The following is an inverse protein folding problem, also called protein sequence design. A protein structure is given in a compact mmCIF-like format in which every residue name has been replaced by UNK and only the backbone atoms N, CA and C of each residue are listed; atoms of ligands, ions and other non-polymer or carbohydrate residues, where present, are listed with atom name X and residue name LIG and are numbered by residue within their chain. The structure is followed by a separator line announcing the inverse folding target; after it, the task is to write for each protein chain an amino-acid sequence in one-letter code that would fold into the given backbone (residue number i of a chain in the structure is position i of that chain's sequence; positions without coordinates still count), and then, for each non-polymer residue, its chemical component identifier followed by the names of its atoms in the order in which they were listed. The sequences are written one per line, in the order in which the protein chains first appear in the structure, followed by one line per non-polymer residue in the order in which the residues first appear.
data_IF_713571129524
#
_entry.id   IF_713571129524
#
_cell.length_a   1.000
_cell.length_b   1.000
_cell.length_c   1.000
_cell.angle_alpha   90.00
_cell.angle_beta   90.00
_cell.angle_gamma   90.00
#
_symmetry.space_group_name_H-M   'P 1'
#
loop_
_entity.id
_entity.type
_entity.pdbx_description
1 polymer ?
#
# COMPACT_ATOMS: atom_id res chain seq x y z
N UNK A 1 -15.65 7.14 -12.07
CA UNK A 1 -14.38 5.35 -12.07
C UNK A 1 -15.01 5.37 -10.67
N UNK A 2 -15.35 4.19 -9.63
CA UNK A 2 -15.35 4.15 -8.62
C UNK A 2 -14.15 3.17 -7.94
N UNK A 3 -13.99 3.10 -6.87
CA UNK A 3 -13.33 2.30 -5.65
C UNK A 3 -13.19 0.76 -6.26
N UNK A 4 -14.15 0.08 -6.64
CA UNK A 4 -13.80 -1.18 -6.83
C UNK A 4 -13.40 -1.30 -8.57
N UNK A 5 -13.65 -0.67 -9.21
CA UNK A 5 -12.45 -0.19 -10.77
C UNK A 5 -11.64 -0.31 -10.63
N UNK A 6 -10.72 0.69 -9.74
CA UNK A 6 -9.58 0.82 -9.22
C UNK A 6 -8.65 -0.12 -8.58
N UNK A 7 -9.45 -0.45 -7.71
CA UNK A 7 -9.30 -1.31 -7.05
C UNK A 7 -8.88 -3.28 -7.85
N UNK A 8 -9.53 -3.08 -8.53
CA UNK A 8 -9.78 -3.93 -10.28
C UNK A 8 -8.17 -3.73 -10.60
N UNK A 9 -7.86 -2.48 -11.29
CA UNK A 9 -7.23 -2.27 -12.05
C UNK A 9 -5.94 -2.55 -11.36
N UNK A 10 -5.69 -2.00 -10.47
CA UNK A 10 -4.36 -1.99 -9.15
C UNK A 10 -3.78 -3.38 -9.22
N UNK A 11 -4.92 -4.44 -9.18
CA UNK A 11 -4.21 -5.58 -8.73
C UNK A 11 -4.00 -6.45 -9.84
N UNK A 12 -4.43 -5.86 -11.25
CA UNK A 12 -3.71 -6.31 -12.68
C UNK A 12 -2.89 -5.41 -12.68
N UNK A 13 -2.27 -4.49 -12.34
CA UNK A 13 -1.36 -3.57 -12.99
C UNK A 13 -0.07 -3.96 -11.89
N UNK A 14 -0.50 -4.53 -10.88
CA UNK A 14 0.52 -5.07 -9.71
C UNK A 14 0.89 -6.17 -9.90
N UNK A 15 0.45 -7.20 -10.61
CA UNK A 15 0.07 -8.61 -10.52
C UNK A 15 1.51 -9.37 -10.86
N UNK A 16 2.18 -8.19 -11.70
CA UNK A 16 4.20 -8.40 -11.38
C UNK A 16 5.00 -9.03 -10.75
N UNK A 17 4.84 -7.97 -9.36
CA UNK A 17 4.62 -8.05 -7.93
C UNK A 17 4.10 -9.40 -7.06
N UNK A 18 3.52 -9.62 -7.51
CA UNK A 18 2.42 -11.08 -6.70
C UNK A 18 2.97 -11.73 -5.28
N UNK A 19 4.08 -12.55 -6.01
CA UNK A 19 5.17 -13.36 -5.64
C UNK A 19 6.18 -12.92 -4.91
N UNK A 20 6.32 -11.74 -5.18
CA UNK A 20 7.72 -11.02 -4.64
C UNK A 20 6.99 -10.29 -3.16
N UNK A 21 5.57 -10.06 -2.82
CA UNK A 21 5.55 -9.01 -1.89
C UNK A 21 4.88 -9.21 -0.88
N UNK A 22 4.72 -9.63 0.33
CA UNK A 22 3.48 -9.13 1.30
C UNK A 22 2.24 -9.18 0.71
N UNK A 23 2.18 -7.91 0.13
CA UNK A 23 0.59 -7.05 -0.53
C UNK A 23 1.12 -6.05 -0.84
N UNK A 24 -0.35 -5.46 -1.73
CA UNK A 24 -0.23 -4.12 -2.08
C UNK A 24 -1.63 -3.74 -1.53
N UNK A 25 -1.76 -2.38 -1.37
CA UNK A 25 -2.94 -1.81 -0.87
C UNK A 25 -2.99 -0.19 -1.34
N UNK A 26 -3.84 0.21 -1.41
CA UNK A 26 -4.55 1.70 -2.05
C UNK A 26 -4.68 2.31 -0.44
N UNK A 27 -4.43 3.58 0.01
CA UNK A 27 -4.94 4.75 0.65
C UNK A 27 -5.25 5.64 0.41
N UNK A 28 -5.44 6.54 1.50
CA UNK A 28 -5.78 8.50 0.71
C UNK A 28 -6.87 8.29 0.39
N UNK A 29 -7.08 9.18 -0.29
CA UNK A 29 -8.73 9.70 -1.02
C UNK A 29 -9.02 8.10 -1.67
N UNK A 30 -8.87 7.38 -2.59
CA UNK A 30 -9.64 6.29 -3.10
C UNK A 30 -10.01 5.21 -1.89
N UNK A 31 -8.85 5.18 -1.20
CA UNK A 31 -9.38 4.40 0.15
C UNK A 31 -10.94 4.53 1.05
N UNK A 32 -10.89 6.35 1.12
CA UNK A 32 -11.53 6.86 1.95
C UNK A 32 -13.12 7.13 0.63
N UNK A 33 -13.07 6.72 -0.68
CA UNK A 33 -14.05 7.12 -1.72
C UNK A 33 -14.09 8.47 -2.16
N UNK A 34 -12.92 9.49 -1.74
CA UNK A 34 -12.85 10.81 -2.38
C UNK A 34 -12.32 11.29 -3.61
N UNK A 35 -11.96 10.14 -4.08
CA UNK A 35 -11.07 10.33 -5.25
C UNK A 35 -11.99 10.79 -6.60
N UNK A 36 -11.02 11.46 -7.32
CA UNK A 36 -12.38 11.59 -8.64
C UNK A 36 -10.81 11.30 -9.51
N UNK A 37 -11.69 11.40 -11.56
CA UNK A 37 -10.77 10.50 -12.50
C UNK A 37 -9.41 11.26 -12.81
N UNK A 38 -8.96 12.32 -11.79
CA UNK A 38 -7.67 12.63 -12.16
C UNK A 38 -7.15 12.74 -10.67
N UNK A 39 -7.47 12.06 -9.78
CA UNK A 39 -6.76 12.18 -8.79
C UNK A 39 -5.73 11.52 -8.54
N UNK A 40 -4.42 11.37 -8.15
CA UNK A 40 -3.42 10.34 -8.05
C UNK A 40 -3.81 9.07 -7.19
N UNK A 41 -3.41 7.85 -7.34
CA UNK A 41 -3.62 6.70 -7.51
C UNK A 41 -2.50 6.23 -5.78
N UNK A 42 -2.74 6.24 -4.65
CA UNK A 42 -1.76 6.36 -3.83
C UNK A 42 -1.52 4.69 -3.54
N UNK A 43 -0.65 4.06 -3.79
CA UNK A 43 -0.62 2.81 -3.64
C UNK A 43 0.40 2.60 -2.53
N UNK A 44 0.62 1.76 -1.46
CA UNK A 44 1.82 1.65 -0.43
C UNK A 44 1.89 -0.72 -0.55
N UNK A 45 2.94 -0.80 -1.36
CA UNK A 45 3.65 -2.16 -1.80
C UNK A 45 4.27 -2.41 0.29
N UNK A 46 4.11 -3.35 0.23
CA UNK A 46 3.95 -4.19 1.80
C UNK A 46 5.01 -5.06 1.21
N UNK A 47 6.49 -5.08 1.87
CA UNK A 47 7.34 -5.97 1.50
C UNK A 47 8.56 -6.51 2.29
N UNK A 48 8.36 -7.03 3.53
CA UNK A 48 9.05 -6.95 4.78
C UNK A 48 10.23 -7.70 4.29
N UNK A 49 9.77 -8.75 3.95
CA UNK A 49 10.87 -9.99 3.21
C UNK A 49 12.29 -9.08 2.46
N UNK A 50 11.78 -8.14 1.75
CA UNK A 50 13.10 -7.59 0.74
C UNK A 50 13.71 -6.39 0.78
N UNK A 51 15.13 -6.76 1.17
CA UNK A 51 15.94 -5.97 1.83
C UNK A 51 16.09 -4.93 0.82
N UNK A 52 16.74 -4.69 -0.47
CA UNK A 52 16.74 -3.61 -1.31
C UNK A 52 15.62 -3.20 -2.02
N UNK A 53 14.74 -2.16 -0.67
CA UNK A 53 13.68 -1.37 -1.10
C UNK A 53 13.82 -0.61 -2.15
N UNK A 54 15.49 -0.42 -2.73
CA UNK A 54 14.71 0.85 -3.46
C UNK A 54 15.20 0.19 -4.84
N UNK A 55 15.48 -0.89 -5.12
CA UNK A 55 15.39 -1.57 -6.52
C UNK A 55 13.84 -1.78 -6.83
N UNK A 56 13.25 -2.48 -5.40
CA UNK A 56 12.12 -3.13 -5.76
C UNK A 56 10.82 -2.19 -6.29
N UNK A 57 11.46 -0.38 -5.49
CA UNK A 57 10.60 0.73 -5.66
C UNK A 57 10.97 0.85 -7.57
N UNK A 58 11.93 0.88 -7.64
CA UNK A 58 12.34 0.76 -9.63
C UNK A 58 11.83 0.49 -10.22
N UNK A 59 11.90 -1.07 -9.87
CA UNK A 59 11.30 -2.19 -10.57
C UNK A 59 9.74 -1.66 -10.62
N UNK A 60 9.10 -1.64 -9.72
CA UNK A 60 7.36 -1.10 -9.61
C UNK A 60 7.06 -0.22 -10.49
N UNK A 61 7.88 1.17 -10.21
CA UNK A 61 7.74 2.10 -11.17
C UNK A 61 8.01 1.75 -12.79
N UNK A 62 8.69 1.04 -12.98
CA UNK A 62 9.11 0.89 -14.64
C UNK A 62 8.36 -0.17 -14.79
N UNK A 63 7.88 -0.93 -14.08
CA UNK A 63 6.45 -1.61 -14.88
C UNK A 63 5.08 -1.43 -14.54
N UNK A 64 5.03 0.35 -14.28
CA UNK A 64 3.48 0.86 -14.20
C UNK A 64 3.65 1.69 -15.95
N UNK A 65 2.53 1.56 -16.22
CA UNK A 65 2.21 2.53 -17.54
C UNK A 65 1.33 4.10 -16.97
N UNK A 66 0.50 3.42 -15.81
CA UNK A 66 -0.18 4.48 -15.61
C UNK A 66 0.18 5.52 -14.83
N UNK A 67 0.53 6.88 -14.91
CA UNK A 67 1.30 7.38 -13.91
C UNK A 67 0.77 8.21 -13.27
N UNK A 68 -0.41 7.71 -12.98
CA UNK A 68 -1.60 8.48 -11.58
C UNK A 68 -0.89 7.50 -10.33
N UNK A 69 -0.22 6.39 -10.56
CA UNK A 69 0.36 5.67 -9.44
C UNK A 69 1.56 6.59 -8.57
N UNK A 70 1.01 6.88 -7.56
CA UNK A 70 2.14 7.11 -6.22
C UNK A 70 2.52 6.03 -5.91
N UNK A 71 3.88 5.73 -5.72
CA UNK A 71 3.66 3.72 -5.59
C UNK A 71 4.98 4.47 -4.39
N UNK A 72 4.79 3.81 -3.11
CA UNK A 72 5.72 4.28 -1.27
C UNK A 72 5.73 2.65 -1.39
N UNK A 73 7.25 2.30 -0.47
CA UNK A 73 7.57 0.96 0.21
C UNK A 73 6.93 1.64 1.70
N UNK A 74 6.05 0.79 2.12
CA UNK A 74 5.42 0.28 3.52
C UNK A 74 6.46 0.71 4.29
N UNK A 75 7.67 0.25 4.30
CA UNK A 75 8.72 0.24 5.18
C UNK A 75 9.68 1.26 5.36
N UNK A 76 9.64 2.16 4.53
CA UNK A 76 10.53 3.27 4.09
C UNK A 76 9.62 4.38 5.02
N UNK A 77 8.29 4.08 5.17
CA UNK A 77 7.58 5.18 5.48
C UNK A 77 7.93 5.61 7.10
N UNK A 78 7.35 6.91 7.34
CA UNK A 78 7.40 7.13 9.01
C UNK A 78 6.66 7.27 9.74
N UNK A 79 6.60 6.25 10.74
CA UNK A 79 5.73 5.72 11.59
C UNK A 79 4.02 6.80 11.72
N UNK A 80 4.01 7.86 11.31
CA UNK A 80 2.90 8.73 11.36
C UNK A 80 2.34 8.37 9.80
N UNK A 81 3.09 7.81 8.98
CA UNK A 81 2.38 7.77 7.32
C UNK A 81 1.80 6.33 7.57
N UNK A 82 2.61 4.88 8.25
CA UNK A 82 2.54 4.05 8.64
C UNK A 82 0.92 3.80 8.80
N UNK A 83 0.83 4.90 9.92
CA UNK A 83 -0.87 4.54 10.54
C UNK A 83 -1.68 5.41 9.76
N UNK A 84 -1.61 5.96 9.07
CA UNK A 84 -2.81 7.08 8.10
C UNK A 84 -2.90 5.35 7.08
N UNK A 85 -1.89 5.07 6.53
CA UNK A 85 -2.10 3.94 5.56
C UNK A 85 -3.16 2.89 6.38
N UNK A 86 -2.55 2.31 7.08
CA UNK A 86 -2.86 1.14 8.27
C UNK A 86 -4.99 1.20 8.76
N UNK A 87 -5.12 3.12 8.89
CA UNK A 87 -6.17 3.46 9.24
C UNK A 87 -7.16 3.18 8.29
N UNK A 88 -7.06 3.58 6.84
CA UNK A 88 -7.66 3.84 5.48
C UNK A 88 -7.35 3.02 4.34
N UNK A 89 -6.70 1.77 4.82
CA UNK A 89 -6.01 0.47 3.80
C UNK A 89 -7.33 0.38 3.08
N UNK A 90 -7.55 -0.23 1.94
CA UNK A 90 -8.15 -1.02 1.05
C UNK A 90 -6.76 -1.85 0.31
N UNK A 91 -7.25 -3.11 0.91
CA UNK A 91 -6.12 -4.36 0.07
C UNK A 91 -6.59 -4.93 -1.76
N UNK A 92 -5.11 -4.13 -2.19
CA UNK A 92 -5.50 -4.74 -3.76
C UNK A 92 -5.12 -5.78 -3.84
N UNK A 93 -3.78 -6.86 -2.99
CA UNK A 93 -3.95 -7.42 -3.02
C UNK A 93 -2.75 -8.39 -1.72
N UNK A 94 -2.73 -9.78 -1.14
CA UNK A 94 -2.10 -9.95 -0.27
C UNK A 94 -1.75 -11.22 -0.49
N UNK A 95 -0.96 -11.54 0.11
CA UNK A 95 -0.32 -13.26 -0.29
C UNK A 95 -1.46 -14.43 0.92
N UNK A 96 -1.65 -13.38 2.26
CA UNK A 96 -2.33 -14.31 2.58
C UNK A 96 -3.02 -12.89 3.60
N UNK A 97 -3.98 -12.89 3.66
CA UNK A 97 -4.90 -11.49 4.25
C UNK A 97 -4.76 -11.65 5.52
N UNK A 98 -4.16 -12.56 6.54
CA UNK A 98 -4.18 -12.38 7.97
C UNK A 98 -2.70 -11.82 7.95
N UNK A 99 -1.70 -12.61 7.15
CA UNK A 99 -0.58 -11.99 7.36
C UNK A 99 -0.61 -10.42 7.29
N UNK A 100 -1.14 -9.88 6.75
CA UNK A 100 -1.07 -8.16 6.68
C UNK A 100 -1.39 -7.61 7.83
N UNK A 101 -2.22 -8.38 8.48
CA UNK A 101 -3.22 -7.97 9.26
C UNK A 101 -1.89 -8.28 10.85
N UNK A 102 -1.60 -9.24 10.81
CA UNK A 102 -0.32 -9.75 11.91
C UNK A 102 0.96 -9.01 11.45
N UNK A 103 0.86 -8.24 10.50
CA UNK A 103 2.38 -7.41 10.24
C UNK A 103 2.25 -6.26 11.02
N UNK A 104 0.95 -5.59 10.94
CA UNK A 104 0.48 -4.16 10.94
C UNK A 104 0.44 -4.07 12.34
N UNK A 105 -0.30 -4.66 13.28
CA UNK A 105 -0.42 -4.90 14.76
C UNK A 105 0.13 -4.28 15.55
N UNK A 106 1.65 -4.67 15.42
CA UNK A 106 2.57 -4.05 16.20
C UNK A 106 2.80 -3.02 15.72
N UNK A 107 2.60 -2.12 14.92
CA UNK A 107 2.52 -0.77 14.79
C UNK A 107 1.40 0.44 14.76
N UNK A 108 -0.19 -0.92 15.34
CA UNK A 108 -1.01 -0.20 15.69
C UNK A 108 -0.72 0.06 17.57
N UNK A 109 -0.03 -0.97 17.91
CA UNK A 109 -0.15 -1.20 19.38
C UNK A 109 0.79 0.16 20.24
N UNK A 110 2.29 0.21 19.37
CA UNK A 110 3.05 1.00 19.08
C UNK A 110 2.41 2.65 18.93
N UNK A 111 1.88 2.58 18.20
CA UNK A 111 1.18 4.34 17.98
C UNK A 111 0.06 4.51 19.30
N UNK A 112 -0.67 3.68 19.66
CA UNK A 112 -1.99 3.91 20.58
C UNK A 112 -0.64 4.38 22.20
N UNK A 113 0.83 3.77 21.65
CA UNK A 113 1.10 3.80 23.10
C UNK A 113 2.00 5.46 23.42
N UNK A 114 2.31 5.91 22.08
CA UNK A 114 2.95 7.00 21.45
C UNK A 114 1.98 7.66 22.05
N UNK A 115 0.36 7.89 21.18
CA UNK A 115 -0.49 8.75 21.23
C UNK A 115 -0.84 8.91 22.96
N UNK A 116 -0.93 8.40 23.45
CA UNK A 116 -1.12 8.61 25.05
C UNK A 116 -0.46 8.83 25.93
N UNK A 117 0.82 8.99 25.52
CA UNK A 117 2.15 10.06 26.10
C UNK A 117 2.14 11.25 25.75
#
# INVERSE_FOLDING_TARGET
VDREEIVARAKKDFQFLQDRVLGVMLYDSWARGEAHERSDIDVCIVAPEIQDKAALWREAISGLRDERYDVRIFELMPLYMKMAVIEEVVVVYSREVLDIYEYVYPFRRMWAIIRKG
#
